data_IF_288820528293
#
_entry.id   IF_288820528293
#
_cell.length_a   1.000
_cell.length_b   1.000
_cell.length_c   1.000
_cell.angle_alpha   90.00
_cell.angle_beta   90.00
_cell.angle_gamma   90.00
#
_symmetry.space_group_name_H-M   'P 1'
#
loop_
_entity.id
_entity.type
_entity.pdbx_description
1 polymer ?
#
# COMPACT_ATOMS: atom_id res chain seq x y z
N UNK A 1 9.54 -4.03 18.03
CA UNK A 1 9.07 -4.32 16.64
C UNK A 1 9.34 -2.74 15.69
N UNK A 2 10.84 -2.91 15.38
CA UNK A 2 10.64 -1.78 14.59
C UNK A 2 10.15 -1.69 13.03
N UNK A 3 9.27 -1.22 12.29
CA UNK A 3 8.60 -1.58 11.26
C UNK A 3 8.63 -0.05 10.07
N UNK A 4 10.39 0.16 10.02
CA UNK A 4 10.68 1.24 9.34
C UNK A 4 11.97 0.56 9.01
N UNK A 5 12.22 1.38 8.15
CA UNK A 5 13.63 0.83 7.16
C UNK A 5 14.85 1.10 7.90
N UNK A 6 15.13 1.25 9.45
CA UNK A 6 15.98 1.58 10.13
C UNK A 6 17.31 0.61 10.25
N UNK A 7 17.04 -0.32 9.37
CA UNK A 7 18.20 -1.54 9.34
C UNK A 7 19.30 -0.95 8.69
N UNK A 8 18.63 0.58 8.26
CA UNK A 8 19.90 1.01 7.16
C UNK A 8 20.94 1.80 8.74
N UNK A 9 20.83 1.87 10.28
CA UNK A 9 21.61 3.01 10.54
C UNK A 9 21.27 1.70 11.92
N UNK A 10 21.83 0.87 12.25
CA UNK A 10 21.97 -0.52 12.95
C UNK A 10 22.33 0.60 14.94
N UNK A 11 23.34 1.80 14.30
CA UNK A 11 23.84 2.02 15.52
C UNK A 11 23.01 2.64 16.39
N UNK A 12 22.25 3.76 15.54
CA UNK A 12 21.46 4.80 16.22
C UNK A 12 19.93 4.05 17.40
N UNK A 13 19.85 2.51 16.58
CA UNK A 13 18.55 1.73 16.82
C UNK A 13 19.44 1.41 18.55
N UNK A 14 20.07 0.94 18.12
CA UNK A 14 20.76 0.36 19.67
C UNK A 14 21.07 1.11 20.79
N UNK A 15 21.71 2.63 20.34
CA UNK A 15 21.74 4.12 21.39
C UNK A 15 21.00 4.45 21.83
N UNK A 16 19.57 4.14 21.21
CA UNK A 16 17.99 5.04 21.77
C UNK A 16 17.34 3.28 22.51
N UNK A 17 17.12 2.37 22.12
CA UNK A 17 16.87 1.15 22.79
C UNK A 17 17.10 0.05 23.53
N UNK A 18 18.89 0.24 23.76
CA UNK A 18 19.53 -0.27 24.39
C UNK A 18 19.91 -1.68 23.81
N UNK A 19 20.93 -2.30 23.61
CA UNK A 19 21.64 -3.66 23.17
C UNK A 19 20.97 -5.03 23.76
N UNK A 20 20.31 -5.13 24.77
CA UNK A 20 19.27 -5.91 25.17
C UNK A 20 18.31 -6.24 24.76
N UNK A 21 17.92 -5.38 23.52
CA UNK A 21 16.53 -5.59 22.85
C UNK A 21 16.64 -6.06 21.51
N UNK A 22 15.89 -7.31 21.74
CA UNK A 22 15.83 -8.12 20.37
C UNK A 22 14.91 -7.74 19.03
N UNK A 23 15.64 -6.84 18.18
CA UNK A 23 15.19 -6.31 16.70
C UNK A 23 14.77 -7.29 15.58
N UNK A 24 13.34 -7.81 15.36
CA UNK A 24 12.59 -8.52 14.26
C UNK A 24 12.94 -7.44 12.89
N UNK A 25 13.80 -7.51 11.76
CA UNK A 25 14.14 -7.31 10.94
C UNK A 25 13.04 -7.53 10.24
N UNK A 26 11.94 -7.72 9.55
CA UNK A 26 10.90 -7.78 8.70
C UNK A 26 10.89 -7.24 7.26
N UNK A 27 11.27 -8.32 6.42
CA UNK A 27 11.45 -8.05 5.16
C UNK A 27 10.73 -6.86 4.84
N UNK A 28 11.00 -5.90 3.52
CA UNK A 28 9.92 -5.24 2.94
C UNK A 28 8.64 -5.40 2.26
N UNK A 29 8.38 -6.46 2.30
CA UNK A 29 7.32 -7.36 1.41
C UNK A 29 6.63 -7.42 2.58
N UNK A 30 6.74 -7.82 3.58
CA UNK A 30 5.88 -8.40 4.63
C UNK A 30 5.51 -7.32 5.98
N UNK A 31 6.51 -6.22 5.40
CA UNK A 31 6.27 -5.20 6.68
C UNK A 31 4.38 -3.99 5.85
N UNK A 32 3.96 -4.82 6.86
CA UNK A 32 2.66 -3.96 6.65
C UNK A 32 1.97 -2.00 6.77
N UNK A 33 2.88 -1.79 7.29
CA UNK A 33 3.37 -0.37 7.58
C UNK A 33 3.32 -0.09 6.10
N UNK A 34 4.88 0.12 5.90
CA UNK A 34 5.45 0.13 4.56
C UNK A 34 3.86 -0.06 3.40
N UNK A 35 3.82 -1.26 3.37
CA UNK A 35 2.73 -1.83 1.78
C UNK A 35 1.39 -1.21 2.69
N UNK A 36 0.82 -0.56 3.53
CA UNK A 36 -0.32 0.34 3.78
C UNK A 36 -0.43 1.50 2.91
N UNK A 37 1.18 2.29 3.23
CA UNK A 37 1.74 3.51 2.36
C UNK A 37 1.55 3.13 0.38
N UNK A 38 1.90 2.36 0.15
CA UNK A 38 2.07 2.33 -1.23
C UNK A 38 0.35 2.82 -2.25
N UNK A 39 -1.02 2.51 -1.39
CA UNK A 39 -1.72 3.18 -2.17
C UNK A 39 -1.79 4.15 -1.94
N UNK A 40 -1.60 4.82 -1.04
CA UNK A 40 -1.94 6.36 -1.07
C UNK A 40 -0.88 6.78 -2.10
N UNK A 41 0.63 6.53 -2.23
CA UNK A 41 1.74 6.86 -2.85
C UNK A 41 0.97 6.65 -4.38
N UNK A 42 0.47 5.67 -4.90
CA UNK A 42 0.33 5.35 -6.41
C UNK A 42 -1.18 6.35 -6.73
N UNK A 43 -1.90 6.78 -5.66
CA UNK A 43 -2.72 7.96 -6.10
C UNK A 43 -2.43 9.23 -6.20
N UNK A 44 -1.09 9.69 -5.66
CA UNK A 44 -1.41 11.63 -5.89
C UNK A 44 0.32 11.42 -7.06
N UNK A 45 0.88 10.49 -6.90
CA UNK A 45 2.12 10.57 -7.85
C UNK A 45 1.36 10.82 -9.67
N UNK A 46 0.85 10.18 -9.47
CA UNK A 46 0.37 10.47 -11.43
C UNK A 46 -0.31 12.43 -11.39
N UNK A 47 -1.15 13.04 -10.47
CA UNK A 47 -1.38 14.61 -9.89
C UNK A 47 -0.41 15.37 -9.94
N UNK A 48 1.29 15.01 -10.21
CA UNK A 48 2.23 15.77 -9.84
C UNK A 48 2.57 16.92 -11.02
N UNK A 49 1.77 16.04 -12.61
CA UNK A 49 1.94 16.78 -14.01
C UNK A 49 0.99 18.02 -13.83
N UNK A 50 0.11 18.05 -13.20
CA UNK A 50 -1.03 18.87 -13.09
C UNK A 50 -0.92 20.06 -13.03
N UNK A 51 -1.31 20.67 -13.36
CA UNK A 51 -1.80 22.49 -13.37
C UNK A 51 -2.39 22.96 -12.34
N UNK A 52 -3.54 22.09 -12.35
CA UNK A 52 -5.00 22.62 -11.19
C UNK A 52 -5.43 21.60 -10.67
N UNK A 53 -4.96 22.24 -9.63
CA UNK A 53 -6.22 21.34 -7.90
C UNK A 53 -7.28 20.85 -8.44
N UNK A 54 -7.97 21.59 -8.86
CA UNK A 54 -9.36 20.42 -9.22
C UNK A 54 -9.42 19.47 -9.99
N UNK A 55 -8.59 19.75 -11.09
CA UNK A 55 -8.00 18.46 -12.22
C UNK A 55 -7.82 17.14 -11.27
N UNK A 56 -6.73 17.27 -10.42
CA UNK A 56 -5.98 16.46 -9.82
C UNK A 56 -6.88 15.73 -8.68
N UNK A 57 -7.77 16.86 -8.32
CA UNK A 57 -8.67 16.09 -7.11
C UNK A 57 -9.85 15.36 -8.15
N UNK A 58 -10.45 15.83 -8.81
CA UNK A 58 -11.49 15.10 -10.00
C UNK A 58 -10.65 13.57 -10.80
N UNK A 59 -9.14 13.72 -11.06
CA UNK A 59 -8.66 12.66 -11.04
C UNK A 59 -8.52 11.67 -9.95
N UNK A 60 -7.93 11.93 -8.96
CA UNK A 60 -8.35 11.20 -7.51
C UNK A 60 -9.32 10.35 -7.35
N UNK A 61 -10.34 10.91 -7.35
CA UNK A 61 -11.91 11.11 -7.37
C UNK A 61 -12.14 9.88 -7.92
N UNK A 62 -12.21 9.66 -9.17
CA UNK A 62 -12.59 9.04 -10.46
C UNK A 62 -11.54 7.44 -10.14
N UNK A 63 -10.75 7.96 -10.16
CA UNK A 63 -9.54 6.51 -9.72
C UNK A 63 -10.04 5.85 -8.19
N UNK A 64 -10.43 6.47 -7.15
CA UNK A 64 -10.92 5.69 -6.35
C UNK A 64 -12.15 5.20 -6.22
N UNK A 65 -12.96 5.57 -6.99
CA UNK A 65 -14.58 5.13 -7.43
C UNK A 65 -13.87 3.47 -8.33
N UNK A 66 -13.27 3.88 -8.92
CA UNK A 66 -13.10 2.22 -10.05
C UNK A 66 -12.16 1.44 -9.08
N UNK A 67 -10.91 1.89 -8.43
CA UNK A 67 -10.49 1.31 -7.77
C UNK A 67 -11.05 0.29 -6.56
N UNK A 68 -12.62 1.18 -5.95
CA UNK A 68 -13.30 0.40 -4.51
C UNK A 68 -14.08 -0.11 -5.41
N UNK A 69 -15.00 -0.40 -6.58
CA UNK A 69 -15.50 -1.06 -7.14
C UNK A 69 -14.75 -2.53 -7.82
N UNK A 70 -12.93 -1.93 -8.02
CA UNK A 70 -12.55 -3.51 -8.73
C UNK A 70 -11.96 -4.15 -7.37
N UNK A 71 -12.03 -3.19 -6.43
CA UNK A 71 -11.25 -4.16 -5.29
C UNK A 71 -11.86 -5.12 -4.76
N UNK A 72 -11.35 -6.37 -4.95
CA UNK A 72 -11.27 -7.74 -4.00
C UNK A 72 -11.34 -8.20 -2.90
N UNK A 73 -12.35 -8.10 -2.17
CA UNK A 73 -12.79 -8.71 -0.66
C UNK A 73 -12.26 -9.69 -0.39
N UNK A 74 -11.11 -9.73 -0.81
CA UNK A 74 -10.67 -11.28 -0.13
C UNK A 74 -10.46 -11.32 1.55
N UNK A 75 -10.22 -12.04 2.12
CA UNK A 75 -9.57 -12.03 3.74
C UNK A 75 -8.08 -11.46 3.35
N UNK A 76 -7.85 -10.90 4.78
CA UNK A 76 -6.15 -10.86 4.47
C UNK A 76 -5.13 -12.06 4.81
N UNK A 77 -4.40 -12.20 3.64
CA UNK A 77 -3.76 -13.05 3.41
C UNK A 77 -4.07 -14.20 2.49
N UNK A 78 -5.27 -14.04 1.98
CA UNK A 78 -5.79 -14.69 0.71
C UNK A 78 -4.82 -14.27 -0.34
N UNK A 79 -4.00 -14.79 -1.00
CA UNK A 79 -3.35 -14.87 -2.50
C UNK A 79 -4.67 -15.40 -3.45
N UNK A 80 -4.94 -14.38 -4.06
CA UNK A 80 -5.86 -14.66 -5.44
C UNK A 80 -4.99 -13.82 -6.84
N UNK A 81 -5.06 -14.47 -7.30
CA UNK A 81 -4.37 -14.28 -8.83
C UNK A 81 -5.15 -12.94 -9.56
N UNK A 82 -4.22 -12.17 -10.45
CA UNK A 82 -4.99 -11.15 -11.03
C UNK A 82 -6.24 -11.61 -12.13
N UNK A 83 -5.74 -12.82 -12.68
CA UNK A 83 -6.95 -13.35 -13.76
C UNK A 83 -8.55 -13.87 -12.64
N UNK A 84 -8.02 -14.26 -12.02
CA UNK A 84 -9.54 -14.47 -11.07
C UNK A 84 -9.72 -13.41 -10.35
N UNK A 85 -9.35 -12.47 -9.88
CA UNK A 85 -9.88 -11.04 -9.65
C UNK A 85 -10.52 -10.59 -11.08
N UNK A 86 -9.86 -10.44 -11.91
CA UNK A 86 -10.86 -9.93 -12.90
C UNK A 86 -12.42 -10.56 -13.41
N UNK A 87 -12.28 -11.76 -13.43
CA UNK A 87 -13.08 -12.74 -13.57
C UNK A 87 -14.15 -12.90 -12.46
N UNK A 88 -13.77 -12.50 -11.18
CA UNK A 88 -15.23 -11.94 -10.56
C UNK A 88 -15.34 -10.97 -10.56
N UNK A 89 -14.92 -10.11 -10.79
CA UNK A 89 -15.48 -9.01 -11.24
C UNK A 89 -16.03 -8.79 -12.80
N UNK A 90 -15.73 -9.34 -13.61
CA UNK A 90 -16.73 -9.43 -14.96
C UNK A 90 -18.00 -9.73 -14.27
N UNK A 91 -18.25 -11.00 -13.42
CA UNK A 91 -19.43 -11.55 -13.28
C UNK A 91 -20.35 -10.52 -12.35
N UNK A 92 -19.33 -9.76 -11.96
CA UNK A 92 -20.42 -8.62 -10.60
C UNK A 92 -20.91 -7.31 -11.43
N UNK A 93 -20.77 -7.35 -12.64
CA UNK A 93 -20.57 -6.37 -13.53
C UNK A 93 -21.63 -6.43 -14.79
N UNK A 94 -22.13 -7.61 -14.78
CA UNK A 94 -23.07 -8.15 -15.80
C UNK A 94 -24.54 -7.79 -14.49
N UNK A 95 -24.90 -7.55 -13.81
CA UNK A 95 -26.02 -7.05 -13.38
C UNK A 95 -26.69 -6.27 -12.59
#
# INVERSE_FOLDING_TARGET
>A
MATDGLASYPRAIEEELGEDVEHEVCPRIENSVEQSHRPVKHRYHPTLGFGEFEAAHRFCKAVDEVSIFLRPRTRKREFVPLFDKRKKFIKGASG
#
